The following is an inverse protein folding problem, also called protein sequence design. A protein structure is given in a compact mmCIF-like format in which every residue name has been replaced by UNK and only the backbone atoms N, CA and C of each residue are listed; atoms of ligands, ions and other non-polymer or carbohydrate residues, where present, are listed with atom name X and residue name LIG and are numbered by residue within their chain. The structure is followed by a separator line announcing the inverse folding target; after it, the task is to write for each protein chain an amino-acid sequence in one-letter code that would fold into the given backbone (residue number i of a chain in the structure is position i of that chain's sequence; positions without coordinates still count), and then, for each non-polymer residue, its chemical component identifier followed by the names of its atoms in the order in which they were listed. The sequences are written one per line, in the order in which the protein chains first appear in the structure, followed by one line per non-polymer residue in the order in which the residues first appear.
data_IF_732901161858
#
_entry.id   IF_732901161858
#
_cell.length_a   1.000
_cell.length_b   1.000
_cell.length_c   1.000
_cell.angle_alpha   90.00
_cell.angle_beta   90.00
_cell.angle_gamma   90.00
#
_symmetry.space_group_name_H-M   'P 1'
#
loop_
_entity.id
_entity.type
_entity.pdbx_description
1 polymer ?
#
# COMPACT_ATOMS: atom_id res chain seq x y z
N UNK A 1 28.35 0.98 9.83
CA UNK A 1 28.31 2.52 9.33
C UNK A 1 26.41 2.08 9.27
N UNK A 2 25.86 2.91 10.36
CA UNK A 2 23.96 2.56 9.87
C UNK A 2 23.76 3.86 8.81
N UNK A 3 23.35 3.77 7.71
CA UNK A 3 22.74 4.30 6.88
C UNK A 3 21.43 4.86 7.20
N UNK A 4 21.35 6.19 7.33
CA UNK A 4 19.44 6.71 7.87
C UNK A 4 19.32 7.20 6.42
N UNK A 5 17.99 7.02 5.72
CA UNK A 5 16.79 7.59 4.91
C UNK A 5 16.05 8.82 6.20
N UNK A 6 15.96 10.09 5.41
CA UNK A 6 15.04 11.43 5.86
C UNK A 6 14.11 11.32 4.60
N UNK A 7 12.98 10.96 5.18
CA UNK A 7 11.59 11.24 4.19
C UNK A 7 10.94 12.37 4.01
N UNK A 8 10.31 12.84 3.68
CA UNK A 8 9.47 13.86 3.59
C UNK A 8 8.09 12.83 4.33
N UNK A 9 7.88 13.61 6.00
CA UNK A 9 6.34 12.94 6.19
C UNK A 9 4.87 13.39 5.31
N UNK A 10 4.05 12.45 5.07
CA UNK A 10 2.83 12.76 4.40
C UNK A 10 1.73 13.30 5.70
N UNK A 11 1.75 14.50 5.89
CA UNK A 11 1.06 15.20 6.93
C UNK A 11 -0.59 15.05 6.90
N UNK A 12 -0.81 15.38 5.81
CA UNK A 12 -2.31 14.68 5.20
C UNK A 12 -2.85 13.56 4.17
N UNK A 13 -2.60 12.40 5.18
CA UNK A 13 -3.10 10.82 4.53
C UNK A 13 -4.40 10.47 4.20
N UNK A 14 -4.55 10.29 3.41
CA UNK A 14 -5.84 9.62 3.17
C UNK A 14 -6.38 9.24 4.67
N UNK A 15 -7.67 8.66 5.23
CA UNK A 15 -7.68 8.39 6.30
C UNK A 15 -9.01 7.21 6.37
N UNK A 16 -8.85 6.67 6.58
CA UNK A 16 -10.07 4.92 6.49
C UNK A 16 -11.02 5.40 7.96
N UNK A 17 -11.87 5.43 7.91
CA UNK A 17 -12.62 5.73 9.34
C UNK A 17 -11.66 6.63 10.59
N UNK A 18 -10.89 7.17 9.90
CA UNK A 18 -10.58 7.99 10.79
C UNK A 18 -8.89 7.92 10.90
N UNK A 19 -8.63 6.60 10.92
CA UNK A 19 -7.14 5.68 11.00
C UNK A 19 -6.51 6.15 9.41
N UNK A 20 -5.57 5.95 9.92
CA UNK A 20 -3.91 5.76 8.55
C UNK A 20 -4.18 4.71 8.65
N UNK A 21 -3.86 4.54 6.95
CA UNK A 21 -3.30 3.61 6.09
C UNK A 21 -2.53 3.24 5.23
N UNK A 22 -1.88 1.68 4.66
CA UNK A 22 -0.85 1.31 3.51
C UNK A 22 -1.94 0.29 2.73
N UNK A 23 -1.39 0.60 1.50
CA UNK A 23 -1.67 -0.65 0.83
C UNK A 23 -0.62 -1.76 0.37
N UNK A 24 -0.32 -2.60 0.76
CA UNK A 24 0.68 -4.33 0.47
C UNK A 24 0.21 -4.39 -0.97
N UNK A 25 0.58 -4.06 -2.13
CA UNK A 25 0.58 -4.74 -2.86
C UNK A 25 2.21 -6.52 -3.74
N UNK A 26 1.60 -6.75 -4.55
CA UNK A 26 2.82 -7.67 -4.86
C UNK A 26 3.16 -7.62 -6.46
N UNK A 27 4.32 -7.67 -6.74
CA UNK A 27 4.95 -8.12 -8.09
C UNK A 27 5.50 -9.04 -8.03
N UNK A 28 4.86 -10.42 -8.48
CA UNK A 28 5.54 -11.47 -8.73
C UNK A 28 6.03 -11.62 -9.97
N UNK A 29 7.87 -11.82 -10.03
CA UNK A 29 8.21 -12.38 -11.18
C UNK A 29 8.45 -13.91 -11.51
N UNK A 30 7.47 -14.42 -11.93
CA UNK A 30 7.79 -15.80 -11.95
C UNK A 30 8.12 -16.72 -12.83
N UNK A 31 9.14 -15.93 -14.03
CA UNK A 31 10.45 -16.17 -14.78
C UNK A 31 11.32 -14.65 -14.82
N UNK A 32 12.76 -14.96 -15.11
CA UNK A 32 14.04 -13.92 -15.04
C UNK A 32 14.28 -14.31 -16.31
N UNK A 33 14.00 -15.29 -17.35
CA UNK A 33 14.59 -15.98 -18.32
C UNK A 33 13.48 -16.16 -19.59
N UNK A 34 12.17 -15.45 -20.13
CA UNK A 34 12.22 -13.88 -19.91
C UNK A 34 11.67 -13.27 -18.83
N UNK A 35 11.61 -12.12 -18.60
CA UNK A 35 10.73 -11.48 -17.21
C UNK A 35 9.35 -11.94 -17.52
N UNK A 36 8.89 -12.32 -16.50
CA UNK A 36 7.44 -12.72 -16.49
C UNK A 36 6.79 -12.01 -15.18
N UNK A 37 5.93 -10.90 -15.18
CA UNK A 37 5.48 -10.30 -14.29
C UNK A 37 4.16 -10.38 -14.10
N UNK A 38 3.56 -10.60 -12.98
CA UNK A 38 1.87 -10.89 -12.43
C UNK A 38 1.87 -9.57 -10.79
N UNK A 39 0.97 -8.85 -11.33
CA UNK A 39 0.15 -7.89 -10.32
C UNK A 39 -0.63 -8.78 -9.19
N UNK A 40 -0.31 -8.59 -8.28
CA UNK A 40 -1.63 -8.57 -7.52
C UNK A 40 -2.15 -7.60 -6.44
N UNK A 41 -2.91 -7.17 -6.34
CA UNK A 41 -3.89 -6.11 -5.49
C UNK A 41 -2.90 -6.23 -4.07
N UNK A 42 -3.11 -7.27 -3.44
CA UNK A 42 -2.96 -7.56 -2.27
C UNK A 42 -4.47 -7.06 -0.70
N UNK A 43 -3.55 -6.03 0.01
CA UNK A 43 -4.76 -5.76 0.84
C UNK A 43 -4.08 -4.45 1.70
N UNK A 44 -5.06 -3.73 2.69
CA UNK A 44 -4.83 -2.57 3.17
C UNK A 44 -4.81 -3.07 5.03
N UNK A 45 -3.70 -1.91 5.42
CA UNK A 45 -3.50 -2.03 6.56
C UNK A 45 -3.53 -1.03 6.90
N UNK A 46 -4.33 -0.95 8.33
CA UNK A 46 -4.98 0.23 9.08
C UNK A 46 -4.15 0.25 10.15
N UNK A 47 -3.85 1.62 10.69
CA UNK A 47 -3.54 1.60 12.43
C UNK A 47 -4.38 1.23 13.31
N UNK A 48 -4.33 0.95 14.58
CA UNK A 48 -5.29 0.21 15.48
C UNK A 48 -5.81 2.22 15.82
N UNK A 49 -5.62 3.07 15.99
CA UNK A 49 -5.45 4.09 16.78
C UNK A 49 -5.93 5.18 15.35
N UNK A 50 -6.79 6.09 15.87
CA UNK A 50 -7.11 7.56 15.00
C UNK A 50 -6.05 8.51 14.90
N UNK A 51 -5.79 8.94 13.54
CA UNK A 51 -4.62 9.54 12.93
C UNK A 51 -5.18 10.91 13.71
N UNK A 52 -3.86 11.15 14.59
CA UNK A 52 -3.26 13.11 14.79
C UNK A 52 -2.21 13.39 14.39
N UNK A 53 -2.04 14.56 13.65
CA UNK A 53 -0.87 14.78 13.51
C UNK A 53 0.38 15.61 14.11
N UNK A 54 -0.40 15.80 15.09
CA UNK A 54 0.17 16.40 16.54
C UNK A 54 0.35 15.71 17.71
N UNK A 55 0.27 14.22 17.17
CA UNK A 55 0.63 13.28 18.38
C UNK A 55 2.30 12.99 18.25
N UNK A 56 2.57 12.71 19.05
CA UNK A 56 4.56 11.85 19.30
C UNK A 56 4.26 10.30 19.29
N UNK A 57 3.09 9.61 19.81
CA UNK A 57 2.82 8.42 19.44
C UNK A 57 2.94 7.74 18.16
N UNK A 58 3.66 6.91 18.17
CA UNK A 58 4.06 6.14 17.13
C UNK A 58 3.44 5.45 16.84
N UNK A 59 2.34 5.04 17.18
CA UNK A 59 0.84 4.16 17.42
C UNK A 59 0.33 4.69 16.26
N UNK A 60 0.16 6.14 15.92
CA UNK A 60 -1.05 7.02 15.41
C UNK A 60 -0.33 7.08 14.25
N UNK A 61 0.90 7.09 13.68
CA UNK A 61 1.67 7.53 12.55
C UNK A 61 2.11 6.02 11.83
N UNK A 62 2.19 4.95 12.39
CA UNK A 62 3.15 3.57 12.13
C UNK A 62 2.07 2.55 11.53
N UNK A 63 1.53 2.18 10.33
CA UNK A 63 0.99 1.05 9.84
C UNK A 63 1.69 -0.43 10.39
N UNK A 64 3.01 -0.36 10.24
CA UNK A 64 3.61 -1.96 10.23
C UNK A 64 3.84 -2.38 11.75
N UNK A 65 3.06 -1.80 12.75
CA UNK A 65 2.94 -1.87 14.19
C UNK A 65 2.96 -3.22 14.56
N UNK A 66 3.97 -4.25 14.85
CA UNK A 66 3.77 -5.51 15.35
C UNK A 66 4.07 -5.60 16.85
N UNK A 67 2.21 -4.77 17.05
CA UNK A 67 1.98 -5.24 18.58
C UNK A 67 1.25 -6.32 18.91
N UNK A 68 1.88 -7.38 18.66
CA UNK A 68 1.84 -8.47 18.65
C UNK A 68 0.39 -9.12 19.64
N UNK A 69 0.16 -8.63 20.41
CA UNK A 69 -0.84 -8.76 21.34
C UNK A 69 -2.35 -8.08 21.11
N UNK A 70 -2.36 -6.83 20.63
CA UNK A 70 -3.23 -6.24 19.96
C UNK A 70 -3.56 -6.84 18.31
N UNK A 71 -2.26 -7.58 17.52
CA UNK A 71 -2.44 -7.82 16.63
C UNK A 71 -3.42 -8.87 16.92
N UNK A 72 -3.55 -10.04 17.26
CA UNK A 72 -4.81 -11.16 17.30
C UNK A 72 -5.67 -10.75 17.64
N UNK A 73 -6.32 -9.58 18.36
CA UNK A 73 -7.57 -8.83 18.87
C UNK A 73 -7.93 -8.64 17.66
N UNK A 74 -7.24 -7.90 16.79
CA UNK A 74 -7.81 -6.97 15.90
C UNK A 74 -7.78 -6.84 14.48
N UNK A 75 -7.15 -8.24 13.88
CA UNK A 75 -6.93 -8.74 13.05
C UNK A 75 -7.72 -8.19 11.66
N UNK A 76 -8.86 -8.53 11.97
CA UNK A 76 -10.05 -8.38 10.81
C UNK A 76 -10.58 -7.35 11.03
N UNK A 77 -10.12 -6.26 11.60
CA UNK A 77 -10.30 -4.89 11.78
C UNK A 77 -8.97 -4.10 11.11
N UNK A 78 -8.45 -4.66 10.88
CA UNK A 78 -7.20 -3.76 11.12
C UNK A 78 -6.74 -4.41 9.13
N UNK A 79 -6.82 -5.36 8.89
CA UNK A 79 -6.46 -6.02 7.51
C UNK A 79 -7.36 -5.73 6.89
N UNK A 80 -7.88 -4.61 5.85
CA UNK A 80 -9.15 -4.76 4.49
C UNK A 80 -9.04 -5.67 3.28
N UNK A 81 -9.67 -6.69 2.84
CA UNK A 81 -9.74 -7.08 1.60
C UNK A 81 -9.60 -5.42 0.68
N UNK A 82 -9.10 -5.53 -0.64
CA UNK A 82 -9.20 -4.53 -1.38
C UNK A 82 -11.03 -4.10 -2.30
N UNK A 83 -11.86 -5.43 -1.84
CA UNK A 83 -13.40 -5.39 -2.32
C UNK A 83 -13.68 -4.67 -1.38
N UNK A 84 -13.65 -4.55 0.00
CA UNK A 84 -14.14 -3.81 0.87
C UNK A 84 -13.73 -2.27 0.63
N UNK A 85 -12.19 -2.29 0.65
CA UNK A 85 -12.04 -0.68 0.61
C UNK A 85 -12.35 -0.17 -0.80
N UNK A 86 -12.65 -0.76 -2.11
CA UNK A 86 -13.77 -0.34 -2.97
C UNK A 86 -15.18 0.12 -2.64
N UNK A 87 -15.31 -0.73 -2.02
CA UNK A 87 -16.89 -0.82 -1.43
C UNK A 87 -16.94 1.04 -0.59
N UNK A 88 -16.23 1.02 0.37
CA UNK A 88 -16.21 1.97 0.99
C UNK A 88 -15.58 3.35 0.31
N UNK A 89 -14.49 3.33 -0.55
CA UNK A 89 -14.50 4.20 -1.56
C UNK A 89 -15.27 5.01 -1.99
N UNK A 90 -15.79 3.88 -2.91
CA UNK A 90 -17.48 4.35 -3.76
C UNK A 90 -18.38 4.88 -2.63
N UNK A 91 -18.86 4.10 -1.54
CA UNK A 91 -19.80 5.03 -0.34
C UNK A 91 -19.63 6.51 0.13
N UNK A 92 -18.32 6.60 0.55
CA UNK A 92 -17.77 8.07 1.30
C UNK A 92 -16.95 9.01 0.17
N UNK A 93 -16.09 8.16 -0.56
CA UNK A 93 -15.58 9.26 -1.47
C UNK A 93 -15.47 9.81 -2.97
N UNK A 94 -16.67 8.80 -3.16
CA UNK A 94 -16.98 8.96 -4.43
C UNK A 94 -17.65 10.38 -5.54
N UNK A 95 -18.58 10.67 -4.20
CA UNK A 95 -19.79 11.74 -4.64
C UNK A 95 -19.00 12.98 -3.85
N UNK A 96 -18.33 12.93 -3.04
CA UNK A 96 -17.26 14.23 -2.19
C UNK A 96 -16.53 14.74 -3.02
N UNK A 97 -15.70 13.64 -3.00
CA UNK A 97 -14.47 14.15 -3.89
C UNK A 97 -14.16 14.01 -5.63
N UNK A 98 -15.41 13.19 -5.96
CA UNK A 98 -15.58 13.16 -7.40
C UNK A 98 -15.34 12.26 -8.14
N UNK A 99 -14.75 11.16 -7.45
CA UNK A 99 -14.28 10.04 -7.80
C UNK A 99 -14.85 9.15 -8.88
N UNK A 100 -14.18 8.45 -9.95
CA UNK A 100 -14.52 7.51 -10.67
C UNK A 100 -15.40 6.51 -9.63
N UNK A 101 -16.53 5.73 -10.21
CA UNK A 101 -17.12 4.17 -9.60
C UNK A 101 -15.68 3.45 -9.67
N UNK A 102 -15.87 2.34 -8.72
CA UNK A 102 -14.78 1.69 -8.57
C UNK A 102 -13.08 2.09 -8.85
N UNK A 103 -12.89 3.23 -8.43
CA UNK A 103 -11.84 3.88 -8.14
C UNK A 103 -10.36 3.20 -7.84
N UNK A 104 -10.77 2.20 -6.64
CA UNK A 104 -9.53 1.44 -6.16
C UNK A 104 -9.29 0.27 -7.41
N UNK A 105 -10.25 -0.26 -8.01
CA UNK A 105 -10.05 -1.23 -9.09
C UNK A 105 -9.87 -0.71 -10.69
N UNK A 106 -9.54 0.27 -11.08
CA UNK A 106 -9.51 1.36 -11.70
C UNK A 106 -8.37 2.53 -11.58
N UNK A 107 -8.32 3.54 -11.20
CA UNK A 107 -7.58 4.26 -11.29
C UNK A 107 -6.15 4.13 -10.42
N UNK A 108 -6.57 3.93 -8.99
CA UNK A 108 -5.20 3.40 -7.91
C UNK A 108 -4.66 2.46 -8.29
N UNK A 109 -5.41 0.81 -8.80
CA UNK A 109 -4.62 -0.24 -9.30
C UNK A 109 -3.83 0.05 -10.32
N UNK A 110 -4.44 0.64 -11.78
CA UNK A 110 -3.42 1.02 -12.34
C UNK A 110 -1.98 1.93 -12.24
N UNK A 111 -2.49 2.82 -11.37
CA UNK A 111 -1.08 3.92 -10.41
C UNK A 111 -0.33 2.64 -10.22
N UNK A 112 -0.62 1.65 -9.22
CA UNK A 112 -0.29 0.93 -8.90
C UNK A 112 1.04 0.20 -9.62
N UNK A 113 0.11 -0.62 -10.49
CA UNK A 113 0.96 -0.88 -11.20
C UNK A 113 2.36 -0.47 -12.60
N UNK A 114 1.74 0.55 -12.82
CA UNK A 114 2.84 1.68 -13.46
C UNK A 114 4.07 1.71 -12.55
N UNK A 115 3.79 2.35 -11.58
CA UNK A 115 5.10 2.49 -10.46
C UNK A 115 5.49 1.37 -9.49
N UNK A 116 4.71 0.19 -9.93
CA UNK A 116 5.95 -0.81 -9.51
C UNK A 116 6.46 -1.54 -10.77
N UNK A 117 6.15 -1.24 -12.55
CA UNK A 117 6.86 -1.31 -13.41
C UNK A 117 8.19 -0.74 -13.17
N UNK A 118 7.40 0.49 -12.95
CA UNK A 118 9.11 1.15 -12.89
C UNK A 118 9.98 1.26 -12.29
N UNK A 119 9.86 0.58 -11.06
CA UNK A 119 10.51 0.41 -9.89
C UNK A 119 11.66 -0.72 -10.30
N UNK A 120 10.92 -1.77 -10.99
CA UNK A 120 11.31 -2.92 -11.60
C UNK A 120 12.19 -2.63 -12.65
N UNK A 121 11.61 -2.06 -13.97
CA UNK A 121 12.31 -1.67 -14.82
C UNK A 121 13.76 -0.75 -14.75
N UNK A 122 13.24 -0.26 -14.00
CA UNK A 122 15.12 0.86 -12.99
C UNK A 122 15.40 -0.26 -12.43
N UNK A 123 15.02 -1.19 -11.77
CA UNK A 123 16.44 -2.42 -10.52
C UNK A 123 16.38 -3.62 -11.59
N UNK A 124 15.87 -3.61 -12.34
CA UNK A 124 16.29 -5.22 -13.06
C UNK A 124 17.27 -5.44 -13.43
N UNK A 125 18.24 -5.04 -13.83
CA UNK A 125 19.71 -5.07 -14.59
C UNK A 125 20.52 -5.04 -13.25
N UNK A 126 20.03 -5.25 -12.15
CA UNK A 126 20.80 -5.75 -10.60
C UNK A 126 20.11 -6.87 -9.92
N UNK A 127 18.97 -7.81 -10.71
CA UNK A 127 18.60 -8.97 -10.42
C UNK A 127 19.09 -10.07 -11.28
N UNK A 128 19.65 -10.96 -10.34
CA UNK A 128 20.17 -12.40 -10.94
C UNK A 128 19.27 -12.71 -12.37
N UNK A 129 19.35 -12.46 -13.27
CA UNK A 129 19.10 -13.64 -14.42
C UNK A 129 19.23 -15.16 -14.69
N UNK A 130 18.79 -15.95 -14.62
CA UNK A 130 18.79 -17.65 -14.27
C UNK A 130 18.13 -18.33 -14.45
N UNK A 131 17.91 -19.39 -15.55
CA UNK A 131 16.74 -20.15 -15.44
C UNK A 131 16.13 -21.06 -13.84
N UNK A 132 14.48 -20.76 -13.94
CA UNK A 132 14.14 -21.22 -12.71
C UNK A 132 14.12 -20.53 -11.39
N UNK A 133 14.61 -19.05 -12.09
CA UNK A 133 14.38 -17.93 -10.63
C UNK A 133 13.51 -17.42 -10.40
N UNK A 134 12.56 -17.46 -9.60
CA UNK A 134 11.18 -16.44 -9.36
C UNK A 134 11.68 -15.34 -7.86
N UNK A 135 10.84 -14.25 -8.10
CA UNK A 135 11.13 -13.41 -6.61
C UNK A 135 9.58 -12.71 -6.94
N UNK A 136 9.06 -12.12 -4.88
CA UNK A 136 7.90 -11.65 -4.90
C UNK A 136 8.47 -10.69 -4.04
N UNK A 137 7.86 -9.60 -4.80
CA UNK A 137 8.23 -7.95 -4.43
C UNK A 137 7.28 -7.33 -3.74
N UNK A 138 6.98 -7.43 -2.46
CA UNK A 138 5.83 -6.56 -1.45
C UNK A 138 6.28 -5.04 -1.74
N UNK A 139 5.07 -4.28 -2.21
CA UNK A 139 5.47 -2.66 -2.60
C UNK A 139 4.02 -2.00 -1.63
N UNK A 140 4.88 -0.83 -0.48
CA UNK A 140 3.76 -0.30 0.13
C UNK A 140 3.29 1.22 -0.28
N UNK A 141 2.01 1.20 -0.64
CA UNK A 141 1.81 2.34 -1.31
C UNK A 141 1.07 3.35 0.04
N UNK A 142 1.25 4.85 0.25
CA UNK A 142 0.19 5.28 0.73
C UNK A 142 -0.18 6.13 -0.38
N UNK A 143 -1.59 6.83 0.19
CA UNK A 143 -2.26 7.73 -0.27
C UNK A 143 -3.05 9.18 0.18
N UNK A 144 -2.78 10.26 -0.22
CA UNK A 144 -2.61 11.37 0.42
C UNK A 144 -4.18 11.47 0.52
N UNK A 145 -4.63 12.94 1.38
CA UNK A 145 -6.19 13.70 1.67
C UNK A 145 -6.81 13.54 -0.53
N UNK A 146 -5.54 13.99 -1.14
CA UNK A 146 -6.19 14.43 -2.57
C UNK A 146 -6.09 13.19 -3.34
N UNK A 147 -6.21 11.89 -3.09
CA UNK A 147 -6.15 10.26 -3.82
C UNK A 147 -4.68 10.69 -4.00
N UNK A 148 -3.44 11.08 -4.29
CA UNK A 148 -2.44 10.85 -4.69
C UNK A 148 -1.73 9.84 -4.33
N UNK A 149 -1.08 8.99 -5.05
CA UNK A 149 -0.50 7.96 -4.64
C UNK A 149 1.14 8.46 -4.82
#
# INVERSE_FOLDING_TARGET
VLKYCSDRYIQQPLLLEGKKFDVRSYLHIACTVPYVLFFAQGYVQLTCVNYDAASDDLTVHLTNQANYSLYSQLKDERVWRMEHFNSYSNEKFRKTNGLPKDWVFTVFTERMQQIMVQCFLAAKHKLDRKLGYFDLIGSDFLIDENFKV
#
